data_IF_873695364696
#
_entry.id   IF_873695364696
#
_cell.length_a   1.000
_cell.length_b   1.000
_cell.length_c   1.000
_cell.angle_alpha   90.00
_cell.angle_beta   90.00
_cell.angle_gamma   90.00
#
_symmetry.space_group_name_H-M   'P 1'
#
loop_
_entity.id
_entity.type
_entity.pdbx_description
1 polymer ?
#
# COMPACT_ATOMS: atom_id res chain seq x y z
N UNK A 1 14.27 8.05 -15.13
CA UNK A 1 12.73 8.17 -15.69
C UNK A 1 12.03 7.02 -15.57
N UNK A 2 12.73 5.91 -15.36
CA UNK A 2 11.73 4.07 -15.11
C UNK A 2 11.45 4.02 -13.61
N UNK A 3 12.31 4.17 -12.75
CA UNK A 3 11.27 3.98 -11.28
C UNK A 3 10.05 4.81 -11.69
N UNK A 4 10.01 6.16 -11.94
CA UNK A 4 9.15 6.77 -11.85
C UNK A 4 7.69 6.54 -12.39
N UNK A 5 8.16 5.65 -13.53
CA UNK A 5 7.11 5.23 -14.69
C UNK A 5 7.03 3.66 -13.49
N UNK A 6 7.50 2.61 -12.95
CA UNK A 6 6.47 2.09 -12.44
C UNK A 6 6.23 2.22 -10.88
N UNK A 7 6.96 3.13 -10.47
CA UNK A 7 6.12 3.49 -9.01
C UNK A 7 4.79 4.01 -9.34
N UNK A 8 4.28 5.01 -10.28
CA UNK A 8 3.25 5.52 -10.88
C UNK A 8 2.43 4.60 -11.29
N UNK A 9 2.73 3.38 -12.06
CA UNK A 9 2.39 2.25 -12.42
C UNK A 9 1.70 1.31 -10.88
N UNK A 10 2.46 1.01 -10.12
CA UNK A 10 2.34 0.28 -9.11
C UNK A 10 1.48 1.12 -8.29
N UNK A 11 1.27 1.84 -8.16
CA UNK A 11 0.10 2.92 -7.23
C UNK A 11 -0.83 3.76 -7.65
N UNK A 12 -1.03 3.48 -9.13
CA UNK A 12 -2.66 3.22 -9.68
C UNK A 12 -3.07 1.44 -9.44
N UNK A 13 -2.78 0.28 -9.81
CA UNK A 13 -2.47 -0.61 -9.34
C UNK A 13 -2.86 -0.78 -7.54
N UNK A 14 -2.00 -0.59 -6.82
CA UNK A 14 -2.38 -0.14 -5.63
C UNK A 14 -3.42 0.57 -5.20
N UNK A 15 -4.31 1.61 -5.46
CA UNK A 15 -4.97 2.02 -5.49
C UNK A 15 -6.35 1.38 -5.74
N UNK A 16 -6.56 0.76 -6.86
CA UNK A 16 -7.00 0.09 -7.64
C UNK A 16 -7.71 -1.39 -6.56
N UNK A 17 -6.57 -2.13 -5.82
CA UNK A 17 -6.52 -3.05 -5.09
C UNK A 17 -7.33 -2.22 -3.81
N UNK A 18 -6.99 -1.27 -2.97
CA UNK A 18 -7.12 -1.03 -1.64
C UNK A 18 -8.55 -0.68 -1.94
N UNK A 19 -9.11 -0.04 -3.11
CA UNK A 19 -10.25 0.77 -3.25
C UNK A 19 -11.83 -0.94 -3.40
N UNK A 20 -10.84 -1.42 -3.89
CA UNK A 20 -11.68 -3.05 -3.99
C UNK A 20 -12.05 -3.66 -2.77
N UNK A 21 -11.29 -3.48 -1.51
CA UNK A 21 -10.93 -4.05 -0.20
C UNK A 21 -11.31 -3.07 0.50
N UNK A 22 -11.22 -1.77 0.25
CA UNK A 22 -11.99 -0.76 0.96
C UNK A 22 -13.96 -1.00 0.76
N UNK A 23 -14.39 -1.20 -0.57
CA UNK A 23 -15.70 -1.75 -1.04
C UNK A 23 -15.85 -2.83 -0.10
N UNK A 24 -15.31 -3.38 0.03
CA UNK A 24 -15.81 -4.83 0.67
C UNK A 24 -15.88 -4.72 2.07
N UNK A 25 -15.07 -3.78 2.93
CA UNK A 25 -15.18 -3.22 3.95
C UNK A 25 -16.70 -2.64 4.27
N UNK A 26 -16.86 -1.72 3.15
CA UNK A 26 -18.13 -0.84 3.81
C UNK A 26 -19.78 -2.07 3.53
N UNK A 27 -19.30 -3.43 2.98
CA UNK A 27 -20.78 -4.62 2.23
C UNK A 27 -20.21 -5.26 3.09
N UNK A 28 -19.65 -5.83 4.26
CA UNK A 28 -19.67 -6.35 5.57
C UNK A 28 -19.55 -5.66 6.68
N UNK A 29 -19.84 -6.50 7.93
CA UNK A 29 -19.99 -6.02 8.96
C UNK A 29 -18.36 -5.66 9.13
N UNK A 30 -17.50 -5.27 9.09
CA UNK A 30 -16.24 -4.68 9.62
C UNK A 30 -15.50 -3.86 9.55
N UNK A 31 -16.28 -2.70 10.26
CA UNK A 31 -16.09 -1.18 10.37
C UNK A 31 -14.29 -0.66 11.20
N UNK A 32 -14.35 -0.02 9.89
CA UNK A 32 -13.10 0.72 10.25
C UNK A 32 -12.57 1.40 12.07
N UNK A 33 -12.04 1.43 12.88
CA UNK A 33 -11.99 2.51 13.80
C UNK A 33 -11.43 4.13 12.83
N UNK A 34 -11.80 4.81 13.88
CA UNK A 34 -11.34 6.31 13.14
C UNK A 34 -10.01 6.24 12.99
N UNK A 35 -9.47 5.80 13.61
CA UNK A 35 -7.79 5.80 13.51
C UNK A 35 -7.34 4.91 12.45
N UNK A 36 -7.98 3.59 12.02
CA UNK A 36 -7.78 2.83 11.12
C UNK A 36 -8.00 3.37 9.92
N UNK A 37 -9.33 4.24 9.71
CA UNK A 37 -9.81 5.01 8.59
C UNK A 37 -9.18 6.38 8.48
N UNK A 38 -8.43 6.30 9.07
CA UNK A 38 -7.05 7.93 9.05
C UNK A 38 -6.29 7.43 8.82
N UNK A 39 -5.63 6.33 9.16
CA UNK A 39 -4.20 5.59 8.95
C UNK A 39 -4.64 4.68 6.89
N UNK A 40 -5.87 4.52 7.10
CA UNK A 40 -6.06 4.42 5.38
C UNK A 40 -6.19 5.37 4.11
N UNK A 41 -6.75 6.58 4.64
CA UNK A 41 -6.95 7.63 3.62
C UNK A 41 -5.28 8.71 3.51
N UNK A 42 -4.56 8.63 4.67
CA UNK A 42 -3.61 9.34 4.64
C UNK A 42 -1.97 8.49 4.23
N UNK A 43 -2.14 7.57 5.05
CA UNK A 43 -0.40 6.05 4.55
C UNK A 43 -0.96 5.62 3.39
N UNK A 44 -1.87 4.67 3.36
CA UNK A 44 -2.22 4.13 2.27
C UNK A 44 -3.27 4.80 0.95
N UNK A 45 -3.90 5.76 1.05
CA UNK A 45 -4.02 6.77 -0.22
C UNK A 45 -2.95 8.08 -0.20
N UNK A 46 -2.98 9.36 0.74
CA UNK A 46 -2.82 9.94 0.27
C UNK A 46 -1.12 10.25 0.26
N UNK A 47 -0.09 9.13 0.53
CA UNK A 47 1.07 9.34 1.02
C UNK A 47 1.89 8.77 -0.87
N UNK A 48 1.42 7.35 -0.86
CA UNK A 48 1.89 6.44 -2.37
C UNK A 48 1.46 7.94 -3.13
N UNK A 49 0.56 8.65 -3.70
CA UNK A 49 -0.04 9.41 -4.92
C UNK A 49 0.98 10.73 -4.17
N UNK A 50 1.56 11.35 -3.50
CA UNK A 50 2.24 12.45 -3.44
C UNK A 50 4.10 11.87 -3.53
N UNK A 51 3.81 10.63 -2.99
CA UNK A 51 5.46 9.65 -3.39
C UNK A 51 5.53 9.88 -4.90
N UNK A 52 4.34 9.59 -5.86
CA UNK A 52 4.76 9.17 -6.99
C UNK A 52 4.68 10.54 -7.29
N UNK A 53 4.22 11.47 -7.71
CA UNK A 53 4.44 12.42 -7.80
C UNK A 53 5.81 13.02 -7.79
N UNK A 54 6.38 12.94 -6.20
CA UNK A 54 7.35 13.31 -5.95
C UNK A 54 9.02 12.88 -7.09
N UNK A 55 8.90 11.46 -7.45
CA UNK A 55 9.32 10.82 -7.98
C UNK A 55 9.87 11.10 -9.57
N UNK A 56 8.44 12.48 -9.88
CA UNK A 56 8.96 12.95 -11.31
C UNK A 56 9.40 14.15 -11.19
N UNK A 57 10.01 14.52 -9.39
CA UNK A 57 10.54 16.01 -9.55
C UNK A 57 12.16 15.75 -9.33
N UNK A 58 12.66 16.64 -8.52
CA UNK A 58 14.07 17.02 -8.46
C UNK A 58 14.15 16.39 -7.06
N UNK A 59 12.53 16.44 -6.08
CA UNK A 59 12.43 15.47 -5.38
C UNK A 59 12.55 14.05 -4.77
N UNK A 60 13.19 13.19 -6.12
CA UNK A 60 12.91 12.10 -6.15
C UNK A 60 13.07 11.19 -4.98
N UNK A 61 14.07 12.05 -4.36
CA UNK A 61 14.87 10.95 -3.05
C UNK A 61 13.49 11.35 -1.54
N UNK A 62 13.02 12.35 -1.65
CA UNK A 62 11.97 12.41 -0.82
C UNK A 62 10.78 11.24 -1.39
N UNK A 63 10.43 11.41 -2.44
CA UNK A 63 8.98 10.67 -2.92
C UNK A 63 9.38 9.02 -3.17
N UNK A 64 11.02 8.88 -3.30
CA UNK A 64 11.74 7.44 -2.68
C UNK A 64 11.15 6.80 -1.14
N UNK A 65 11.85 7.63 -0.18
CA UNK A 65 11.11 7.08 1.01
C UNK A 65 9.80 7.59 1.66
N UNK A 66 9.04 8.04 1.15
CA UNK A 66 7.49 8.27 1.26
C UNK A 66 6.93 6.87 0.45
N UNK A 67 7.64 6.64 -0.49
CA UNK A 67 6.73 5.60 -1.00
C UNK A 67 7.10 3.63 -0.62
N UNK A 68 8.52 3.97 0.30
CA UNK A 68 8.56 2.95 0.36
C UNK A 68 8.14 2.86 1.95
N UNK A 69 7.96 3.55 2.48
CA UNK A 69 7.45 4.14 4.48
C UNK A 69 6.51 3.70 4.20
N UNK A 70 5.75 4.30 3.02
CA UNK A 70 3.86 3.78 3.13
C UNK A 70 3.56 2.29 2.63
N UNK A 71 3.96 1.84 1.97
CA UNK A 71 4.24 0.21 1.34
C UNK A 71 4.29 -0.65 2.47
N UNK A 72 5.56 -0.68 2.96
CA UNK A 72 6.02 -1.43 3.71
C UNK A 72 4.94 -0.77 5.26
N UNK A 73 4.87 0.37 5.84
CA UNK A 73 3.36 0.63 6.82
C UNK A 73 2.16 -0.26 6.48
N UNK A 74 1.59 0.03 4.96
CA UNK A 74 0.52 -0.71 4.30
C UNK A 74 0.55 -2.29 4.49
N UNK A 75 1.29 -2.73 4.18
CA UNK A 75 1.79 -4.42 4.68
C UNK A 75 2.01 -4.19 6.21
N UNK A 76 2.54 -4.09 6.71
CA UNK A 76 2.40 -4.49 8.20
C UNK A 76 1.20 -4.08 9.32
N UNK A 77 0.55 -2.99 8.35
CA UNK A 77 -1.34 -2.74 8.69
C UNK A 77 -1.97 -4.18 7.98
N UNK A 78 -2.04 -4.59 6.92
CA UNK A 78 -2.64 -5.90 6.72
C UNK A 78 -2.37 -7.08 7.41
N UNK A 79 -1.17 -7.15 7.14
CA UNK A 79 -0.39 -8.61 7.99
C UNK A 79 -1.00 -8.47 9.46
N UNK A 80 -1.02 -7.40 10.44
CA UNK A 80 -1.65 -7.13 11.20
C UNK A 80 -3.24 -7.16 12.00
N UNK A 81 -3.87 -6.74 10.91
CA UNK A 81 -5.20 -6.65 11.67
C UNK A 81 -5.65 -7.90 10.58
N UNK A 82 -5.43 -8.38 9.27
CA UNK A 82 -5.89 -9.65 8.27
C UNK A 82 -5.55 -10.61 8.58
N UNK A 83 -4.17 -10.89 9.57
CA UNK A 83 -3.72 -11.94 9.81
C UNK A 83 -3.02 -13.14 11.32
N UNK A 84 -2.96 -11.60 11.92
CA UNK A 84 -2.66 -11.81 13.53
C UNK A 84 -3.52 -11.44 14.69
N UNK A 85 -4.26 -10.40 14.71
CA UNK A 85 -5.29 -9.89 15.63
C UNK A 85 -6.38 -10.48 15.48
N UNK A 86 -7.31 -11.35 16.05
CA UNK A 86 -8.31 -11.80 15.81
C UNK A 86 -9.72 -11.02 16.17
N UNK A 87 -10.24 -10.24 15.24
CA UNK A 87 -11.01 -9.37 15.62
C UNK A 87 -12.28 -9.41 13.88
N UNK A 88 -13.49 -8.36 13.98
CA UNK A 88 -13.69 -8.91 12.64
C UNK A 88 -13.21 -8.31 11.64
N UNK A 89 -11.98 -8.08 11.55
CA UNK A 89 -11.40 -7.59 10.12
C UNK A 89 -10.49 -8.74 9.63
N UNK A 90 -10.16 -10.07 10.92
CA UNK A 90 -9.66 -11.01 10.44
C UNK A 90 -9.83 -12.08 9.55
N UNK A 91 -9.38 -12.25 8.57
CA UNK A 91 -9.59 -12.96 7.57
C UNK A 91 -10.40 -14.57 7.69
N UNK A 92 -10.40 -15.14 9.04
CA UNK A 92 -11.11 -16.39 9.58
C UNK A 92 -12.20 -15.92 10.22
N UNK A 93 -12.74 -14.46 10.00
CA UNK A 93 -14.17 -13.94 10.57
C UNK A 93 -14.97 -13.87 10.08
N UNK A 94 -14.64 -13.49 8.30
CA UNK A 94 -15.52 -13.38 7.08
C UNK A 94 -15.88 -14.02 6.09
N UNK A 95 -17.02 -14.42 5.67
CA UNK A 95 -17.56 -15.74 5.46
C UNK A 95 -16.94 -16.02 3.76
N UNK A 96 -16.53 -17.02 3.08
CA UNK A 96 -15.95 -16.90 1.76
C UNK A 96 -16.88 -17.18 0.97
N UNK A 97 -17.74 -15.86 0.80
CA UNK A 97 -18.84 -15.84 -0.20
C UNK A 97 -19.27 -14.21 -0.68
N UNK A 98 -19.34 -14.01 -1.79
CA UNK A 98 -20.15 -12.75 -2.21
C UNK A 98 -18.54 -11.58 -1.64
N UNK A 99 -19.11 -10.57 -0.97
CA UNK A 99 -18.27 -9.54 -0.40
C UNK A 99 -17.20 -9.97 0.49
N UNK A 100 -17.18 -11.45 1.32
CA UNK A 100 -16.78 -11.98 1.94
C UNK A 100 -15.54 -12.67 1.24
N UNK A 101 -15.55 -13.37 0.04
CA UNK A 101 -14.76 -13.76 -1.11
C UNK A 101 -13.45 -12.35 -1.22
N UNK A 102 -14.65 -11.21 -1.92
CA UNK A 102 -13.46 -10.29 -2.21
C UNK A 102 -12.36 -9.92 -1.56
N UNK A 103 -13.08 -9.77 0.21
CA UNK A 103 -12.40 -8.96 1.07
C UNK A 103 -11.42 -10.35 1.59
N UNK A 104 -11.35 -11.41 0.98
CA UNK A 104 -10.62 -12.46 1.85
C UNK A 104 -9.22 -12.00 0.31
N UNK A 105 -9.67 -12.20 -0.67
CA UNK A 105 -8.78 -12.49 -2.11
C UNK A 105 -7.85 -10.81 -2.44
N UNK A 106 -8.93 -9.71 -1.56
CA UNK A 106 -8.01 -8.57 -1.69
C UNK A 106 -7.23 -8.30 -0.82
N UNK A 107 -7.21 -9.09 0.97
CA UNK A 107 -6.52 -8.58 1.69
C UNK A 107 -5.28 -9.69 1.89
N UNK A 108 -5.02 -10.68 0.46
CA UNK A 108 -3.73 -10.91 0.31
C UNK A 108 -3.32 -10.23 -0.84
N UNK A 109 -3.97 -9.82 -2.11
CA UNK A 109 -3.38 -9.19 -2.95
C UNK A 109 -2.96 -7.66 -2.72
N UNK A 110 -3.37 -6.94 -1.43
CA UNK A 110 -3.06 -5.74 -1.03
C UNK A 110 -1.51 -5.78 -0.71
N UNK A 111 -1.28 -7.12 0.12
CA UNK A 111 0.15 -7.69 0.35
C UNK A 111 1.07 -7.81 -0.18
N UNK A 112 0.65 -8.09 -1.12
CA UNK A 112 1.29 -8.60 -2.94
C UNK A 112 1.89 -7.37 -3.40
N UNK A 113 0.83 -6.57 -3.88
CA UNK A 113 0.67 -5.49 -4.35
C UNK A 113 1.77 -4.38 -3.60
N UNK A 114 1.79 -4.14 -2.12
CA UNK A 114 2.46 -3.45 -1.56
C UNK A 114 3.65 -3.76 -1.26
N UNK A 115 4.26 -5.17 -0.95
CA UNK A 115 5.49 -5.46 -1.01
C UNK A 115 6.33 -5.20 -2.51
N UNK A 116 5.68 -6.20 -3.50
CA UNK A 116 6.30 -4.59 -4.71
C UNK A 116 6.23 -3.17 -4.78
N UNK A 117 5.30 -2.65 -3.95
CA UNK A 117 5.79 -1.07 -3.52
C UNK A 117 7.29 -1.32 -3.14
N UNK A 118 7.43 -1.80 -1.74
CA UNK A 118 8.69 -2.05 -1.57
C UNK A 118 9.90 -2.05 -1.97
N UNK A 119 9.70 -3.12 -3.08
CA UNK A 119 10.76 -3.27 -3.77
C UNK A 119 11.10 -2.26 -4.46
N UNK A 120 9.71 -1.29 -5.19
CA UNK A 120 10.02 -0.19 -6.28
C UNK A 120 11.22 0.57 -5.10
N UNK A 121 10.35 1.22 -3.96
CA UNK A 121 11.00 2.12 -3.14
C UNK A 121 12.30 1.63 -2.73
N UNK A 122 13.08 0.49 -2.65
CA UNK A 122 14.18 0.32 -2.25
C UNK A 122 15.52 0.58 -3.61
N UNK A 123 14.60 -0.17 -4.52
CA UNK A 123 15.20 0.12 -6.13
C UNK A 123 15.76 1.33 -6.47
N UNK A 124 14.67 2.18 -6.43
CA UNK A 124 14.60 3.44 -6.46
C UNK A 124 15.74 4.48 -5.45
N UNK A 125 16.18 3.89 -3.69
CA UNK A 125 17.01 4.45 -3.48
C UNK A 125 18.28 4.35 -3.59
N UNK A 126 18.71 2.92 -3.74
CA UNK A 126 19.78 2.43 -4.13
C UNK A 126 20.20 2.70 -5.69
N UNK A 127 19.18 2.62 -6.59
CA UNK A 127 19.53 3.62 -8.17
C UNK A 127 20.35 5.44 -7.68
N UNK A 128 19.37 5.82 -7.04
CA UNK A 128 20.05 7.25 -6.51
C UNK A 128 21.08 7.23 -5.76
N UNK A 129 21.60 6.55 -4.68
CA UNK A 129 22.68 6.67 -4.00
C UNK A 129 24.25 6.20 -5.14
N UNK A 130 23.87 5.80 -5.80
CA UNK A 130 25.21 5.36 -6.73
C UNK A 130 25.47 6.86 -7.33
N UNK A 131 24.97 7.41 -8.03
CA UNK A 131 25.20 8.34 -9.16
C UNK A 131 25.84 9.49 -7.55
N UNK A 132 26.14 9.35 -6.55
CA UNK A 132 26.80 10.75 -5.42
C UNK A 132 28.11 10.19 -5.04
N UNK A 133 28.16 8.79 -5.55
CA UNK A 133 29.84 8.03 -4.44
C UNK A 133 30.27 8.38 -5.50
N UNK A 134 30.61 9.14 -7.02
CA UNK A 134 31.39 9.33 -7.98
C UNK A 134 32.43 11.17 -8.17
N UNK A 135 31.90 11.21 -7.07
CA UNK A 135 32.75 12.93 -6.75
C UNK A 135 33.58 13.20 -5.92
#
# INVERSE_FOLDING_TARGET
MKIAQYGTALVVIHAIVHGLHGLAHVEIPVPLSILQSLFVGIVIYAIPIIAVVLLWTQFYRIGSWLLLGSMAASVLFGIYNHLIVITPDHVSQVSFEGWGLLFQITAILTLIVDGFGCWIGIWALKTFQQPEKII
#
